data_IF_872071823471
#
_entry.id   IF_872071823471
#
_cell.length_a   1.000
_cell.length_b   1.000
_cell.length_c   1.000
_cell.angle_alpha   90.00
_cell.angle_beta   90.00
_cell.angle_gamma   90.00
#
_symmetry.space_group_name_H-M   'P 1'
#
loop_
_entity.id
_entity.type
_entity.pdbx_description
1 polymer ?
#
# COMPACT_ATOMS: atom_id res chain seq x y z
N UNK A 1 50.63 -34.78 -26.80
CA UNK A 1 50.19 -34.50 -27.99
C UNK A 1 48.50 -34.23 -27.16
N UNK A 2 48.46 -32.84 -26.47
CA UNK A 2 46.87 -32.24 -27.00
C UNK A 2 46.07 -32.60 -26.54
N UNK A 3 45.08 -32.22 -25.47
CA UNK A 3 44.47 -31.08 -25.46
C UNK A 3 43.05 -31.29 -25.63
N UNK A 4 42.05 -31.71 -24.76
CA UNK A 4 41.05 -31.50 -24.64
C UNK A 4 40.41 -31.70 -22.81
N UNK A 5 39.86 -31.40 -22.43
CA UNK A 5 39.71 -29.64 -22.39
C UNK A 5 39.14 -29.36 -20.93
N UNK A 6 39.22 -28.90 -20.18
CA UNK A 6 38.45 -28.32 -18.97
C UNK A 6 37.12 -28.22 -18.79
N UNK A 7 36.13 -28.97 -18.52
CA UNK A 7 34.52 -28.62 -18.60
C UNK A 7 34.01 -27.26 -17.89
N UNK A 8 33.58 -26.25 -18.12
CA UNK A 8 33.95 -25.32 -17.94
C UNK A 8 32.79 -25.07 -17.05
N UNK A 9 33.69 -24.71 -15.44
CA UNK A 9 33.24 -24.43 -14.42
C UNK A 9 32.63 -22.90 -14.13
N UNK A 10 31.97 -22.40 -15.29
CA UNK A 10 31.03 -21.50 -15.59
C UNK A 10 30.30 -21.38 -15.96
N UNK A 11 29.44 -23.17 -16.63
CA UNK A 11 28.04 -23.70 -16.74
C UNK A 11 27.31 -24.06 -14.65
N UNK A 12 28.18 -24.26 -13.56
CA UNK A 12 27.73 -24.08 -12.50
C UNK A 12 27.19 -22.96 -12.12
N UNK A 13 27.82 -22.41 -12.51
CA UNK A 13 27.53 -20.39 -11.81
C UNK A 13 25.70 -20.28 -12.16
N UNK A 14 25.56 -20.54 -13.60
CA UNK A 14 23.95 -20.52 -13.92
C UNK A 14 23.42 -21.29 -13.21
N UNK A 15 23.34 -22.33 -12.46
CA UNK A 15 22.66 -22.47 -12.00
C UNK A 15 22.06 -21.97 -10.23
N UNK A 16 22.27 -20.54 -9.92
CA UNK A 16 22.66 -19.74 -8.87
C UNK A 16 21.42 -18.48 -8.92
N UNK A 17 20.99 -18.41 -10.43
CA UNK A 17 20.24 -17.23 -10.79
C UNK A 17 18.96 -17.61 -9.57
N UNK A 18 18.75 -17.42 -8.83
CA UNK A 18 17.55 -17.79 -7.60
C UNK A 18 16.66 -17.03 -8.69
N UNK A 19 15.62 -18.28 -9.27
CA UNK A 19 14.52 -17.07 -10.11
C UNK A 19 13.50 -16.13 -9.35
N UNK A 20 13.61 -15.03 -9.44
CA UNK A 20 13.16 -13.81 -9.00
C UNK A 20 11.30 -14.03 -8.70
N UNK A 21 11.03 -15.17 -8.04
CA UNK A 21 9.84 -14.94 -7.46
C UNK A 21 8.73 -13.51 -7.59
N UNK A 22 8.63 -12.84 -8.69
CA UNK A 22 7.51 -12.10 -8.75
C UNK A 22 5.91 -12.23 -8.80
N UNK A 23 5.08 -11.89 -7.51
CA UNK A 23 3.83 -12.27 -7.32
C UNK A 23 3.06 -11.10 -8.08
N UNK A 24 2.07 -11.38 -9.00
CA UNK A 24 1.04 -10.53 -9.20
C UNK A 24 0.02 -9.75 -7.82
N UNK A 25 -0.51 -8.83 -7.87
CA UNK A 25 -0.85 -8.25 -6.52
C UNK A 25 -1.31 -6.42 -6.97
N UNK A 26 -2.67 -6.49 -6.00
CA UNK A 26 -2.88 -5.06 -5.83
C UNK A 26 -2.40 -3.88 -4.94
N UNK A 27 -1.74 -3.11 -5.50
CA UNK A 27 -0.78 -2.08 -4.76
C UNK A 27 -1.43 -1.01 -4.45
N UNK A 28 -2.61 -0.35 -4.81
CA UNK A 28 -3.39 0.92 -4.49
C UNK A 28 -4.95 0.25 -4.52
N UNK A 29 -5.60 -0.27 -3.21
CA UNK A 29 -6.98 -0.76 -3.16
C UNK A 29 -7.58 1.03 -3.49
N UNK A 30 -8.97 0.76 -4.19
CA UNK A 30 -9.80 1.61 -4.93
C UNK A 30 -10.57 1.93 -3.17
N UNK A 31 -11.04 3.45 -2.96
CA UNK A 31 -11.71 4.06 -1.63
C UNK A 31 -12.83 3.04 -1.60
N UNK A 32 -13.91 2.83 -2.83
CA UNK A 32 -15.16 2.10 -3.46
C UNK A 32 -14.73 1.13 -4.11
N UNK A 33 -14.42 0.09 -3.89
CA UNK A 33 -13.99 -1.23 -4.93
C UNK A 33 -15.01 -1.69 -5.56
N UNK A 34 -16.65 -1.51 -5.15
CA UNK A 34 -17.75 -1.53 -6.32
C UNK A 34 -17.83 -0.85 -7.10
N UNK A 35 -17.81 0.49 -7.41
CA UNK A 35 -17.46 1.26 -8.98
C UNK A 35 -16.40 1.17 -9.75
N UNK A 36 -15.59 -0.10 -9.51
CA UNK A 36 -14.42 -0.21 -10.71
C UNK A 36 -15.09 -1.30 -11.61
N UNK A 37 -15.76 -0.18 -13.13
CA UNK A 37 -16.40 -0.44 -13.88
C UNK A 37 -15.88 -1.30 -14.74
N UNK A 38 -14.74 -1.98 -14.34
CA UNK A 38 -14.29 -3.47 -15.38
C UNK A 38 -14.12 -4.84 -14.74
N UNK A 39 -15.16 -5.65 -15.02
CA UNK A 39 -15.52 -6.95 -14.19
C UNK A 39 -14.63 -7.58 -13.47
N UNK A 40 -13.24 -7.84 -14.65
CA UNK A 40 -12.07 -8.53 -14.43
C UNK A 40 -11.50 -8.46 -13.35
N UNK A 41 -11.54 -7.17 -13.53
CA UNK A 41 -10.67 -5.73 -12.27
C UNK A 41 -11.01 -6.31 -11.05
N UNK A 42 -12.71 -6.27 -11.09
CA UNK A 42 -13.58 -6.67 -9.59
C UNK A 42 -12.94 -8.07 -9.35
N UNK A 43 -13.24 -8.98 -9.89
CA UNK A 43 -12.75 -10.39 -9.81
C UNK A 43 -11.08 -10.30 -8.87
N UNK A 44 -10.41 -9.63 -10.00
CA UNK A 44 -9.17 -9.60 -9.41
C UNK A 44 -9.04 -9.34 -8.53
N UNK A 45 -9.63 -8.10 -7.69
CA UNK A 45 -9.56 -7.81 -6.83
C UNK A 45 -10.07 -8.35 -5.13
N UNK A 46 -11.10 -9.58 -5.66
CA UNK A 46 -11.88 -10.14 -5.01
C UNK A 46 -11.15 -11.20 -4.49
N UNK A 47 -10.08 -11.72 -5.48
CA UNK A 47 -8.79 -12.53 -5.20
C UNK A 47 -8.01 -12.41 -4.38
N UNK A 48 -7.62 -10.87 -4.66
CA UNK A 48 -6.50 -10.46 -3.73
C UNK A 48 -7.31 -10.37 -2.09
N UNK A 49 -8.26 -9.74 -1.78
CA UNK A 49 -8.89 -9.10 -0.44
C UNK A 49 -9.22 -11.05 0.13
N UNK A 50 -9.61 -11.76 -0.65
CA UNK A 50 -9.60 -13.27 -0.08
C UNK A 50 -8.63 -13.35 0.44
N UNK A 51 -7.33 -13.37 -0.34
CA UNK A 51 -6.00 -13.89 0.03
C UNK A 51 -5.42 -13.04 1.85
N UNK A 52 -5.82 -11.69 1.25
CA UNK A 52 -5.50 -11.02 2.57
C UNK A 52 -6.17 -11.30 3.80
N UNK A 53 -7.58 -11.36 3.81
CA UNK A 53 -8.42 -11.75 4.77
C UNK A 53 -7.75 -13.40 5.29
N UNK A 54 -7.73 -14.27 4.60
CA UNK A 54 -6.64 -16.06 5.10
C UNK A 54 -5.76 -15.16 5.47
N UNK A 55 -4.33 -14.49 5.02
CA UNK A 55 -3.31 -14.04 5.55
C UNK A 55 -3.56 -13.09 6.59
N UNK A 56 -4.75 -13.08 7.13
CA UNK A 56 -4.84 -11.97 8.27
C UNK A 56 -4.66 -10.69 8.41
N UNK A 57 -4.36 -10.06 7.06
CA UNK A 57 -4.14 -8.64 6.78
C UNK A 57 -5.26 -7.74 7.41
N UNK A 58 -6.33 -8.01 6.79
CA UNK A 58 -7.34 -7.40 7.26
C UNK A 58 -8.74 -8.42 8.05
N UNK A 59 -8.10 -7.56 9.55
CA UNK A 59 -9.53 -8.33 10.58
C UNK A 59 -10.73 -8.35 10.30
N UNK A 60 -11.45 -9.23 10.44
CA UNK A 60 -12.76 -9.68 10.50
C UNK A 60 -13.70 -10.91 11.63
N UNK A 61 -14.36 -10.49 12.00
CA UNK A 61 -15.34 -10.93 12.41
C UNK A 61 -15.36 -12.56 12.19
N UNK A 62 -15.94 -13.36 13.22
CA UNK A 62 -16.28 -14.87 12.49
C UNK A 62 -17.40 -15.02 11.81
N UNK A 63 -18.76 -13.57 12.51
CA UNK A 63 -19.74 -13.72 11.43
C UNK A 63 -19.57 -13.34 9.86
N UNK A 64 -18.59 -12.45 10.02
CA UNK A 64 -18.07 -11.51 8.78
C UNK A 64 -17.32 -12.87 7.60
N UNK A 65 -16.39 -13.12 8.20
CA UNK A 65 -15.61 -14.38 7.43
C UNK A 65 -16.54 -15.44 7.15
N UNK A 66 -17.74 -16.05 7.77
CA UNK A 66 -18.98 -17.03 7.30
C UNK A 66 -19.27 -16.16 6.01
N UNK A 67 -19.89 -14.97 5.64
CA UNK A 67 -20.59 -13.72 5.04
C UNK A 67 -19.75 -14.08 3.56
N UNK A 68 -18.27 -13.65 4.02
CA UNK A 68 -17.48 -13.63 3.08
C UNK A 68 -17.21 -14.77 2.11
N UNK A 69 -17.11 -15.77 2.82
CA UNK A 69 -16.95 -17.15 2.30
C UNK A 69 -18.19 -17.86 1.49
N UNK A 70 -19.41 -17.18 2.02
CA UNK A 70 -20.15 -17.82 1.37
C UNK A 70 -20.60 -16.71 -0.11
N UNK A 71 -19.71 -16.03 0.17
CA UNK A 71 -20.58 -15.06 -1.30
C UNK A 71 -19.34 -15.23 -2.18
N UNK A 72 -18.01 -15.81 -1.45
CA UNK A 72 -16.79 -16.61 -2.77
C UNK A 72 -17.29 -18.13 -2.83
N UNK A 73 -18.19 -18.49 -2.29
CA UNK A 73 -18.83 -19.76 -3.21
C UNK A 73 -19.93 -19.55 -4.25
N UNK A 74 -20.06 -18.55 -3.68
CA UNK A 74 -21.28 -18.15 -4.88
C UNK A 74 -20.99 -17.50 -6.43
N UNK A 75 -19.91 -16.50 -6.23
CA UNK A 75 -19.00 -16.34 -7.21
C UNK A 75 -18.23 -17.24 -7.89
N UNK A 76 -18.24 -18.52 -7.50
CA UNK A 76 -16.97 -19.52 -8.12
C UNK A 76 -17.66 -20.81 -7.89
N UNK A 77 -18.91 -21.50 -7.56
CA UNK A 77 -19.30 -22.49 -7.68
C UNK A 77 -20.45 -21.94 -8.18
N UNK A 78 -21.40 -20.74 -7.91
CA UNK A 78 -22.47 -20.49 -8.33
C UNK A 78 -23.87 -21.23 -7.18
N UNK A 79 -25.06 -21.38 -7.88
CA UNK A 79 -26.10 -22.03 -6.94
C UNK A 79 -25.69 -22.95 -5.74
N UNK A 80 -25.70 -23.07 -4.69
CA UNK A 80 -25.47 -24.11 -3.59
C UNK A 80 -25.83 -25.96 -4.48
N UNK A 81 -25.40 -26.58 -4.18
CA UNK A 81 -25.69 -28.21 -4.76
C UNK A 81 -25.02 -29.00 -3.50
N UNK A 82 -26.20 -29.71 -2.70
CA UNK A 82 -25.40 -30.91 -2.18
C UNK A 82 -25.18 -32.58 -2.37
N UNK A 83 -24.07 -32.08 -3.55
CA UNK A 83 -23.36 -33.12 -3.40
C UNK A 83 -22.08 -33.02 -3.06
N UNK A 84 -21.23 -34.08 -2.77
CA UNK A 84 -19.89 -34.55 -2.48
C UNK A 84 -18.80 -34.04 -3.38
N UNK A 85 -18.72 -33.53 -4.62
CA UNK A 85 -18.06 -32.95 -5.23
C UNK A 85 -18.23 -32.11 -4.67
N UNK A 86 -19.38 -30.83 -4.65
CA UNK A 86 -19.22 -29.41 -4.13
C UNK A 86 -18.87 -29.15 -3.15
N UNK A 87 -19.07 -30.19 -2.18
CA UNK A 87 -18.48 -30.19 -0.84
C UNK A 87 -16.69 -30.17 -0.33
N UNK A 88 -16.28 -31.22 -1.18
CA UNK A 88 -15.03 -31.12 -1.95
C UNK A 88 -14.35 -29.79 -2.23
N UNK A 89 -14.67 -29.16 -3.41
CA UNK A 89 -13.99 -27.50 -3.90
C UNK A 89 -14.85 -26.79 -2.61
N UNK A 90 -15.51 -26.84 -2.07
CA UNK A 90 -16.05 -25.92 -1.14
C UNK A 90 -15.22 -25.20 0.49
N UNK A 91 -14.19 -26.30 0.43
CA UNK A 91 -13.08 -25.96 1.42
C UNK A 91 -12.22 -25.48 0.35
N UNK A 92 -11.80 -25.16 -0.17
CA UNK A 92 -10.82 -24.40 -0.84
C UNK A 92 -11.54 -22.60 -0.98
N UNK A 93 -12.35 -22.38 -1.10
CA UNK A 93 -13.12 -20.96 -1.10
C UNK A 93 -13.09 -20.08 0.80
N UNK A 94 -12.83 -21.06 1.34
CA UNK A 94 -12.77 -20.84 3.00
C UNK A 94 -11.93 -20.05 3.63
N UNK A 95 -11.80 -18.43 4.14
CA UNK A 95 -11.39 -17.92 4.58
C UNK A 95 -10.60 -17.71 6.23
N UNK A 96 -10.08 -19.72 6.32
CA UNK A 96 -9.81 -19.52 8.07
C UNK A 96 -8.74 -21.11 7.91
N UNK A 97 -7.42 -21.03 7.89
CA UNK A 97 -6.26 -21.90 8.28
C UNK A 97 -7.15 -22.53 9.20
N UNK A 98 -7.25 -24.47 9.11
CA UNK A 98 -7.72 -25.63 9.08
C UNK A 98 -9.24 -24.95 9.74
N UNK A 99 -9.94 -25.13 8.55
CA UNK A 99 -11.37 -24.94 9.20
C UNK A 99 -12.42 -26.12 10.17
N UNK A 100 -13.26 -25.63 11.33
CA UNK A 100 -13.61 -26.61 12.34
C UNK A 100 -14.91 -26.78 11.48
N UNK A 101 -15.20 -28.33 11.55
CA UNK A 101 -16.70 -28.59 11.18
C UNK A 101 -17.71 -27.91 10.51
N UNK A 102 -18.36 -27.06 12.10
CA UNK A 102 -18.86 -26.11 12.30
C UNK A 102 -19.47 -24.84 11.79
N UNK A 103 -17.55 -24.49 11.50
CA UNK A 103 -17.85 -23.51 10.64
C UNK A 103 -17.84 -23.65 9.04
N UNK A 104 -18.01 -24.98 8.18
CA UNK A 104 -17.84 -25.49 6.96
C UNK A 104 -19.67 -25.28 6.75
N UNK A 105 -20.49 -26.05 7.97
CA UNK A 105 -21.62 -26.00 8.01
C UNK A 105 -22.46 -25.07 8.04
N UNK A 106 -21.93 -23.60 8.45
CA UNK A 106 -22.47 -22.70 8.99
C UNK A 106 -22.28 -21.55 7.36
N UNK A 107 -21.14 -21.80 6.61
CA UNK A 107 -21.01 -21.71 5.30
C UNK A 107 -22.10 -22.08 4.34
N UNK A 108 -22.18 -23.07 4.74
CA UNK A 108 -23.01 -23.56 3.64
C UNK A 108 -24.79 -23.47 3.75
N UNK A 109 -25.38 -23.35 5.31
CA UNK A 109 -25.93 -22.68 5.76
C UNK A 109 -26.46 -21.48 4.64
N UNK A 110 -25.32 -20.82 5.17
CA UNK A 110 -25.34 -18.95 4.38
C UNK A 110 -25.09 -19.28 3.00
N UNK A 111 -24.55 -20.15 2.32
CA UNK A 111 -24.59 -20.24 0.68
C UNK A 111 -25.93 -20.95 0.45
N UNK A 112 -26.94 -21.68 0.86
CA UNK A 112 -27.71 -21.60 0.85
C UNK A 112 -29.34 -20.40 0.37
N UNK A 113 -28.97 -19.37 1.61
CA UNK A 113 -29.29 -18.39 1.38
C UNK A 113 -29.37 -17.26 0.53
N UNK A 114 -28.37 -17.17 -0.31
CA UNK A 114 -27.68 -16.64 -2.07
C UNK A 114 -28.19 -17.14 -3.34
N UNK A 115 -29.16 -18.47 -3.51
CA UNK A 115 -29.64 -19.09 -4.48
C UNK A 115 -30.60 -17.69 -5.09
N UNK A 116 -30.03 -17.67 -6.45
CA UNK A 116 -30.75 -16.70 -7.21
C UNK A 116 -29.72 -15.61 -8.13
N UNK A 117 -28.63 -15.52 -6.81
CA UNK A 117 -27.43 -14.40 -6.93
C UNK A 117 -26.20 -14.58 -8.33
N UNK A 118 -26.17 -13.73 -8.78
CA UNK A 118 -25.55 -14.00 -10.09
C UNK A 118 -23.15 -13.99 -9.71
N UNK A 119 -23.10 -14.74 -9.73
CA UNK A 119 -21.17 -14.77 -9.75
C UNK A 119 -20.98 -13.31 -9.48
N UNK A 120 -21.30 -12.25 -10.34
CA UNK A 120 -21.27 -10.77 -10.19
C UNK A 120 -21.59 -9.92 -9.41
N UNK A 121 -22.61 -10.16 -8.88
CA UNK A 121 -23.26 -9.33 -7.67
C UNK A 121 -22.83 -10.00 -6.75
N UNK A 122 -22.68 -11.07 -6.53
CA UNK A 122 -21.53 -11.91 -4.92
C UNK A 122 -20.81 -11.47 -4.96
N UNK A 123 -19.44 -11.01 -6.03
CA UNK A 123 -18.25 -10.50 -6.04
C UNK A 123 -18.61 -8.42 -5.78
N UNK A 124 -19.51 -8.06 -6.18
CA UNK A 124 -19.87 -6.88 -5.82
C UNK A 124 -20.66 -6.58 -4.08
N UNK A 125 -21.27 -7.30 -3.68
CA UNK A 125 -21.37 -7.97 -2.31
C UNK A 125 -20.67 -8.01 -1.29
N UNK A 126 -19.46 -8.80 -1.67
CA UNK A 126 -18.40 -9.30 -0.97
C UNK A 126 -16.94 -8.08 -0.70
N UNK A 127 -17.27 -7.24 -2.19
CA UNK A 127 -16.45 -5.42 -2.13
C UNK A 127 -17.27 -4.93 -1.29
N UNK A 128 -18.92 -4.28 -1.51
CA UNK A 128 -18.79 -3.35 -0.23
C UNK A 128 -18.97 -4.03 0.94
N UNK A 129 -18.94 -5.53 1.73
CA UNK A 129 -18.91 -5.73 2.92
C UNK A 129 -17.32 -5.20 3.36
N UNK A 130 -16.13 -5.94 2.33
CA UNK A 130 -14.68 -5.43 2.89
C UNK A 130 -14.43 -4.24 2.73
N UNK A 131 -14.96 -3.41 1.25
CA UNK A 131 -14.59 -2.20 2.37
C UNK A 131 -14.92 -0.95 3.27
N UNK A 132 -16.02 -1.93 4.11
CA UNK A 132 -16.11 -1.07 5.70
C UNK A 132 -15.25 -1.44 6.50
N UNK A 133 -14.59 -2.94 6.50
CA UNK A 133 -13.73 -3.65 7.35
C UNK A 133 -12.55 -2.45 7.98
N UNK A 134 -12.01 -2.46 9.18
CA UNK A 134 -11.26 -1.50 9.90
C UNK A 134 -9.83 -1.27 9.61
N UNK A 135 -8.85 -2.17 8.88
CA UNK A 135 -7.96 -2.35 8.06
C UNK A 135 -7.93 -2.48 6.93
N UNK A 136 -9.38 -2.31 5.65
CA UNK A 136 -9.24 -2.25 4.51
C UNK A 136 -8.51 -1.53 3.92
N UNK A 137 -7.12 -1.38 2.73
CA UNK A 137 -6.49 -1.08 1.94
C UNK A 137 -5.40 -0.60 2.62
N UNK A 138 -5.16 -0.83 3.98
CA UNK A 138 -4.48 -0.17 4.69
C UNK A 138 -3.08 -1.24 4.93
N UNK A 139 -1.97 -0.96 4.74
CA UNK A 139 -0.79 -1.20 5.15
C UNK A 139 -0.01 -0.99 6.22
N UNK A 140 0.24 -1.78 7.30
CA UNK A 140 0.60 -1.26 8.70
C UNK A 140 2.24 -1.62 9.04
N UNK A 141 2.79 -0.35 9.65
CA UNK A 141 4.03 -0.22 10.05
C UNK A 141 4.09 0.07 11.15
N UNK A 142 5.40 -0.65 11.84
CA UNK A 142 5.19 -0.35 13.76
C UNK A 142 5.95 0.80 13.67
N UNK A 143 5.86 1.40 14.85
CA UNK A 143 6.63 2.75 15.33
C UNK A 143 6.72 2.67 16.56
N UNK A 144 7.59 3.63 17.23
CA UNK A 144 8.20 3.63 18.54
C UNK A 144 7.67 5.60 18.76
N UNK A 145 6.79 5.44 19.82
CA UNK A 145 6.63 6.14 20.78
C UNK A 145 5.46 7.23 20.18
N UNK A 146 4.56 7.10 20.80
CA UNK A 146 4.10 8.50 21.61
C UNK A 146 4.33 8.15 23.02
N UNK A 147 4.70 9.21 23.42
CA UNK A 147 4.65 9.11 25.17
C UNK A 147 5.55 7.86 25.44
N UNK A 148 6.58 6.96 25.03
CA UNK A 148 7.01 6.21 25.00
C UNK A 148 6.39 4.52 24.80
N UNK A 149 5.03 4.94 24.39
CA UNK A 149 4.08 3.44 23.85
C UNK A 149 4.22 3.67 22.18
N UNK A 150 4.26 2.18 21.99
CA UNK A 150 3.78 1.48 20.67
C UNK A 150 2.94 1.88 20.04
N UNK A 151 3.28 2.14 18.93
CA UNK A 151 2.22 2.45 17.28
C UNK A 151 2.33 1.73 16.45
N UNK A 152 0.99 1.97 15.81
CA UNK A 152 0.97 1.00 14.42
C UNK A 152 0.53 1.94 13.11
N UNK A 153 1.43 2.57 12.50
CA UNK A 153 0.95 3.50 10.99
C UNK A 153 0.26 2.55 10.30
N UNK A 154 -1.05 2.79 9.96
CA UNK A 154 -1.70 2.75 8.60
C UNK A 154 -1.55 3.46 7.41
N UNK A 155 -1.47 2.86 6.58
CA UNK A 155 -1.39 3.59 5.12
C UNK A 155 -2.19 2.66 3.74
N UNK A 156 -3.19 3.87 3.33
CA UNK A 156 -4.38 3.57 2.64
C UNK A 156 -4.74 4.37 1.70
N UNK A 157 -5.74 4.00 1.00
CA UNK A 157 -6.49 4.86 0.08
C UNK A 157 -7.07 6.46 0.57
N UNK A 158 -7.10 6.22 2.16
CA UNK A 158 -7.79 7.39 2.42
C UNK A 158 -6.64 8.74 3.12
N UNK A 159 -5.58 7.87 3.48
CA UNK A 159 -4.58 8.34 4.45
C UNK A 159 -3.62 7.94 5.04
N UNK A 160 -2.80 8.37 6.29
CA UNK A 160 -2.26 7.51 6.94
C UNK A 160 -3.42 7.39 8.55
N UNK A 161 -3.33 6.71 8.96
CA UNK A 161 -3.85 6.75 10.51
C UNK A 161 -2.75 5.86 11.69
N UNK A 162 -2.94 6.14 12.41
CA UNK A 162 -1.77 6.46 14.13
C UNK A 162 -2.80 5.19 14.43
N UNK A 163 -2.67 3.88 14.94
CA UNK A 163 -3.20 3.42 16.28
C UNK A 163 -2.07 3.12 17.26
N UNK A 164 -2.94 3.55 18.38
CA UNK A 164 -1.98 3.19 19.99
C UNK A 164 -2.73 2.04 20.26
N UNK A 165 -2.15 0.33 20.42
CA UNK A 165 -2.91 -0.70 20.45
C UNK A 165 -3.87 -1.15 19.39
N UNK A 166 -5.08 -0.78 19.49
CA UNK A 166 -6.06 -1.28 18.97
C UNK A 166 -7.29 0.12 18.67
N UNK A 167 -6.36 1.22 19.28
CA UNK A 167 -7.42 2.53 19.48
C UNK A 167 -6.68 3.24 18.40
N UNK A 168 -7.54 3.68 17.20
CA UNK A 168 -7.31 4.91 15.86
C UNK A 168 -7.36 6.28 16.99
N UNK A 169 -5.81 6.35 16.97
CA UNK A 169 -5.91 7.78 17.89
C UNK A 169 -5.70 9.23 17.10
N UNK A 170 -5.09 9.10 15.40
CA UNK A 170 -5.08 10.23 14.78
C UNK A 170 -5.33 10.04 13.20
N UNK A 171 -5.72 10.85 12.09
CA UNK A 171 -6.03 10.36 11.27
C UNK A 171 -5.74 11.94 9.90
N UNK A 172 -4.94 11.33 8.92
CA UNK A 172 -4.30 12.38 8.28
C UNK A 172 -4.96 12.05 6.85
N UNK A 173 -5.73 12.71 6.66
CA UNK A 173 -6.40 12.50 4.93
C UNK A 173 -5.52 13.07 4.20
N UNK A 174 -5.48 12.44 2.88
CA UNK A 174 -4.25 12.79 1.60
C UNK A 174 -4.30 14.11 1.33
N UNK A 175 -5.74 14.90 1.75
CA UNK A 175 -5.78 16.27 1.41
C UNK A 175 -5.29 17.29 2.67
N UNK A 176 -5.37 16.64 3.56
CA UNK A 176 -4.98 17.95 4.71
C UNK A 176 -3.37 18.12 4.73
N UNK A 177 -2.59 16.69 4.64
CA UNK A 177 -1.12 16.36 4.20
C UNK A 177 -0.77 17.47 3.14
N UNK A 178 0.11 18.33 4.06
CA UNK A 178 0.94 19.38 3.03
C UNK A 178 2.58 18.91 2.49
N UNK A 179 3.29 18.50 3.60
CA UNK A 179 4.72 17.37 3.20
C UNK A 179 4.58 16.29 4.31
N UNK A 180 5.09 15.25 3.76
CA UNK A 180 5.92 14.06 4.22
C UNK A 180 7.23 14.02 4.09
N UNK A 181 8.00 13.78 5.19
CA UNK A 181 9.25 13.51 5.20
C UNK A 181 9.53 12.94 6.14
N UNK A 182 10.99 12.49 6.18
CA UNK A 182 11.86 10.99 6.94
C UNK A 182 13.49 11.80 7.11
N UNK A 183 13.61 11.88 8.65
CA UNK A 183 15.28 11.59 8.90
C UNK A 183 15.64 11.00 9.87
N UNK A 184 17.06 10.19 9.70
CA UNK A 184 17.22 9.14 10.47
C UNK A 184 16.06 8.20 11.05
N UNK A 185 15.52 8.00 12.07
CA UNK A 185 14.27 7.65 12.98
C UNK A 185 13.18 8.31 13.07
N UNK A 186 13.03 8.96 12.53
CA UNK A 186 12.03 10.25 12.38
C UNK A 186 11.58 10.50 11.07
N UNK A 187 10.31 10.20 11.29
CA UNK A 187 8.77 10.23 9.87
C UNK A 187 7.73 11.14 10.71
N UNK A 188 8.03 12.60 9.60
CA UNK A 188 7.40 13.80 10.05
C UNK A 188 6.42 14.17 9.04
N UNK A 189 4.97 13.98 9.40
CA UNK A 189 4.14 14.48 8.76
C UNK A 189 3.48 15.97 8.97
N UNK A 190 3.75 17.22 7.88
CA UNK A 190 3.43 18.42 8.07
C UNK A 190 1.95 18.36 7.52
N UNK A 191 0.61 18.56 8.16
CA UNK A 191 -0.42 18.98 8.00
C UNK A 191 -0.81 20.05 8.07
N UNK A 192 -2.27 20.37 7.49
CA UNK A 192 -3.02 21.58 7.81
C UNK A 192 -3.84 22.33 6.65
N UNK A 193 -4.72 23.13 6.62
CA UNK A 193 -5.36 23.95 5.61
C UNK A 193 -5.29 25.44 5.82
N UNK A 194 -5.04 26.47 4.82
CA UNK A 194 -5.10 27.89 4.74
C UNK A 194 -4.45 28.36 5.82
N UNK A 195 -3.17 27.94 5.93
CA UNK A 195 -2.50 28.56 6.51
C UNK A 195 -1.83 28.20 7.88
N UNK A 196 -3.05 27.94 8.69
CA UNK A 196 -2.68 26.84 9.81
C UNK A 196 -2.25 25.58 9.50
N UNK A 197 -0.53 25.54 10.08
CA UNK A 197 0.19 24.33 9.76
C UNK A 197 0.64 23.72 10.78
N UNK A 198 0.44 21.99 11.39
CA UNK A 198 1.12 21.58 12.13
C UNK A 198 1.96 20.50 12.06
N UNK A 199 2.81 20.24 12.71
CA UNK A 199 3.61 19.37 12.09
C UNK A 199 4.14 18.12 13.02
N UNK A 200 3.96 16.89 12.77
CA UNK A 200 4.15 15.72 14.12
C UNK A 200 5.39 15.05 13.59
N UNK A 201 6.04 14.69 14.77
CA UNK A 201 7.24 14.01 14.18
C UNK A 201 7.06 12.67 15.21
N UNK A 202 7.45 11.73 14.71
CA UNK A 202 7.07 10.34 15.29
C UNK A 202 8.43 9.41 14.79
N UNK A 203 9.00 8.64 15.95
CA UNK A 203 10.14 7.90 15.97
C UNK A 203 9.26 6.58 15.52
N UNK A 204 10.55 6.07 14.88
CA UNK A 204 9.94 4.35 14.03
C UNK A 204 11.33 3.49 14.83
N UNK A 205 11.15 2.27 14.77
CA UNK A 205 12.10 1.27 15.61
C UNK A 205 13.48 1.61 15.02
N UNK A 206 13.47 1.61 13.76
CA UNK A 206 14.49 1.94 12.79
C UNK A 206 14.17 2.78 11.51
N UNK A 207 15.54 3.03 11.25
CA UNK A 207 15.66 3.68 10.12
C UNK A 207 14.85 3.50 8.54
N UNK A 208 15.34 1.77 8.57
CA UNK A 208 14.56 1.24 7.42
C UNK A 208 13.07 1.24 7.09
N UNK A 209 12.46 1.12 8.16
CA UNK A 209 10.90 1.43 8.51
C UNK A 209 10.81 2.59 7.91
N UNK A 210 11.23 3.69 8.84
CA UNK A 210 11.02 5.21 8.53
C UNK A 210 11.25 5.25 6.93
N UNK A 211 12.12 5.07 6.73
CA UNK A 211 12.30 5.25 4.88
C UNK A 211 10.90 4.49 4.30
N UNK A 212 10.89 3.56 4.44
CA UNK A 212 9.83 2.36 3.97
C UNK A 212 8.14 3.19 4.39
N UNK A 213 8.12 3.62 5.16
CA UNK A 213 6.34 4.43 5.61
C UNK A 213 6.75 5.34 5.14
N UNK A 214 7.95 6.29 4.89
CA UNK A 214 7.90 7.45 4.27
C UNK A 214 7.50 7.54 2.55
N UNK A 215 8.31 6.35 2.38
CA UNK A 215 8.20 5.58 0.79
C UNK A 215 6.77 5.28 0.62
N UNK A 216 6.31 4.55 0.88
CA UNK A 216 4.94 4.17 0.99
C UNK A 216 3.64 5.37 1.27
N UNK A 217 4.01 6.58 2.03
CA UNK A 217 3.07 7.26 2.10
C UNK A 217 2.78 8.26 1.18
N UNK A 218 4.35 8.49 0.55
CA UNK A 218 4.44 9.16 -0.68
C UNK A 218 4.21 8.56 -1.86
N UNK A 219 4.24 7.90 -2.38
CA UNK A 219 3.90 7.01 -3.63
C UNK A 219 1.74 6.71 -3.30
N UNK A 220 1.27 6.60 -2.20
CA UNK A 220 -0.46 6.52 -2.09
C UNK A 220 -0.76 7.85 -2.44
N UNK A 221 0.11 9.02 -1.30
CA UNK A 221 0.05 10.07 -1.63
C UNK A 221 -0.23 11.21 -3.11
N UNK A 222 0.62 10.74 -4.26
CA UNK A 222 0.84 11.13 -5.26
C UNK A 222 -0.28 10.29 -6.31
N UNK A 223 -0.35 8.91 -5.73
CA UNK A 223 -1.29 8.23 -6.43
C UNK A 223 -3.21 8.73 -6.40
N UNK A 224 -3.31 9.12 -5.66
CA UNK A 224 -4.67 9.54 -4.74
C UNK A 224 -5.00 10.67 -4.65
N UNK A 225 -4.10 11.60 -4.75
CA UNK A 225 -3.92 13.24 -5.39
C UNK A 225 -4.36 13.39 -6.69
N UNK A 226 -3.29 12.30 -7.45
CA UNK A 226 -3.95 12.49 -9.18
C UNK A 226 -5.05 12.21 -9.70
N UNK A 227 -5.94 10.84 -9.21
CA UNK A 227 -6.91 10.61 -9.36
C UNK A 227 -8.31 11.58 -8.71
N UNK A 228 -7.86 12.68 -8.04
CA UNK A 228 -9.10 14.01 -7.63
C UNK A 228 -8.69 14.93 -8.44
N UNK A 229 -7.55 15.14 -8.56
CA UNK A 229 -7.51 16.19 -9.69
C UNK A 229 -7.90 16.16 -11.58
N UNK A 230 -7.98 15.27 -11.83
CA UNK A 230 -8.52 15.24 -13.22
C UNK A 230 -9.20 15.92 -13.79
N UNK A 231 -9.17 16.70 -14.49
CA UNK A 231 -10.27 17.49 -15.10
C UNK A 231 -11.20 16.47 -15.73
N UNK A 232 -12.67 16.30 -15.71
CA UNK A 232 -13.64 16.10 -16.47
C UNK A 232 -13.00 15.81 -17.86
N UNK A 233 -13.23 14.30 -18.58
CA UNK A 233 -13.16 13.91 -19.72
C UNK A 233 -14.00 14.25 -20.81
N UNK A 234 -15.31 15.53 -19.91
CA UNK A 234 -15.78 16.62 -21.09
C UNK A 234 -15.35 17.61 -22.23
N UNK A 235 -13.98 17.55 -20.90
CA UNK A 235 -12.98 18.77 -21.09
C UNK A 235 -11.87 18.85 -22.20
N UNK A 236 -11.17 17.61 -22.31
CA UNK A 236 -9.94 17.19 -23.14
C UNK A 236 -10.22 17.22 -24.34
N UNK A 237 -11.50 17.05 -25.35
CA UNK A 237 -11.42 17.16 -26.89
C UNK A 237 -11.24 18.50 -27.96
N UNK A 238 -11.56 19.26 -27.29
CA UNK A 238 -11.15 20.49 -27.55
C UNK A 238 -10.13 21.10 -28.06
N UNK A 239 -9.08 20.97 -26.78
CA UNK A 239 -7.93 21.44 -26.41
C UNK A 239 -6.68 20.81 -27.38
N UNK A 240 -6.85 19.51 -27.98
CA UNK A 240 -5.68 18.70 -28.46
C UNK A 240 -5.41 18.85 -29.75
N UNK A 241 -5.81 20.18 -30.38
CA UNK A 241 -5.55 20.80 -31.50
C UNK A 241 -3.94 21.62 -31.50
N UNK A 242 -3.77 22.24 -30.42
CA UNK A 242 -2.67 23.22 -30.69
C UNK A 242 -1.82 22.75 -29.55
N UNK A 243 -0.95 21.75 -29.04
CA UNK A 243 -0.13 22.29 -28.35
C UNK A 243 0.88 20.27 -28.37
N UNK A 244 1.69 19.93 -29.41
CA UNK A 244 2.23 18.79 -29.37
C UNK A 244 3.52 19.01 -28.29
N UNK A 245 3.64 19.82 -27.21
CA UNK A 245 4.60 19.94 -26.19
C UNK A 245 4.12 19.53 -24.80
N UNK A 246 3.07 18.90 -24.72
CA UNK A 246 2.23 18.73 -23.27
C UNK A 246 2.44 17.13 -22.95
N UNK A 247 3.10 16.65 -23.72
CA UNK A 247 3.52 15.34 -23.73
C UNK A 247 4.46 15.22 -23.50
N UNK A 248 5.62 15.76 -23.24
CA UNK A 248 6.98 15.70 -22.88
C UNK A 248 7.36 16.49 -21.10
N UNK A 249 6.20 16.61 -20.45
CA UNK A 249 6.52 16.75 -19.18
C UNK A 249 7.36 15.42 -18.42
N UNK A 250 8.19 14.92 -18.70
CA UNK A 250 9.19 14.76 -17.67
C UNK A 250 9.00 13.68 -16.76
N UNK A 251 8.98 12.27 -16.94
CA UNK A 251 9.75 11.91 -17.35
C UNK A 251 11.31 11.79 -17.05
N UNK A 252 11.90 12.74 -16.06
CA UNK A 252 13.51 12.52 -15.94
C UNK A 252 13.52 12.76 -13.81
N UNK A 253 13.66 11.78 -13.51
CA UNK A 253 14.88 11.34 -13.16
C UNK A 253 15.10 9.84 -12.45
N UNK A 254 14.02 8.98 -12.94
CA UNK A 254 13.72 7.47 -12.48
C UNK A 254 14.83 6.31 -12.74
N UNK A 255 15.04 6.87 -14.00
CA UNK A 255 15.65 5.63 -14.89
C UNK A 255 17.40 5.66 -15.10
N UNK A 256 17.96 6.82 -14.23
CA UNK A 256 19.33 6.82 -14.78
C UNK A 256 20.62 5.78 -13.28
N UNK A 257 19.51 6.05 -12.63
CA UNK A 257 20.54 5.29 -11.37
C UNK A 257 21.10 3.67 -11.72
N UNK A 258 20.34 2.86 -12.34
CA UNK A 258 20.77 1.18 -12.86
C UNK A 258 21.83 1.31 -13.61
N UNK A 259 22.58 1.99 -13.94
CA UNK A 259 23.39 1.69 -14.77
C UNK A 259 25.33 2.24 -14.99
N UNK A 260 25.47 2.60 -13.95
CA UNK A 260 26.91 2.68 -13.33
C UNK A 260 27.89 2.32 -12.45
N UNK A 261 28.89 1.07 -12.72
CA UNK A 261 29.18 0.24 -11.53
C UNK A 261 29.82 -1.20 -11.96
N UNK A 262 30.45 -0.73 -12.78
CA UNK A 262 31.92 -1.62 -13.49
C UNK A 262 33.03 -0.47 -13.65
N UNK A 263 34.09 -0.37 -12.55
CA UNK A 263 35.44 -0.59 -12.74
C UNK A 263 36.14 0.36 -11.30
N UNK A 264 36.46 -0.04 -10.74
CA UNK A 264 37.86 -0.48 -9.88
C UNK A 264 38.50 0.81 -9.57
N UNK A 265 38.60 1.20 -8.08
CA UNK A 265 39.97 1.47 -7.42
C UNK A 265 40.21 2.92 -7.62
N UNK A 266 40.23 3.74 -6.50
CA UNK A 266 41.68 4.03 -5.32
C UNK A 266 41.00 5.08 -4.72
N UNK A 267 41.40 4.97 -3.50
CA UNK A 267 41.95 5.45 -2.24
C UNK A 267 40.96 6.95 -2.07
N UNK A 268 40.72 6.95 -0.47
CA UNK A 268 40.16 8.21 -0.02
C UNK A 268 39.39 9.17 -0.38
N UNK A 269 38.37 9.18 0.68
CA UNK A 269 37.91 10.52 1.44
C UNK A 269 37.07 11.41 0.25
N UNK A 270 35.79 11.87 0.81
CA UNK A 270 34.91 13.00 -0.08
C UNK A 270 33.75 12.78 -0.18
N UNK A 271 32.63 12.94 0.25
CA UNK A 271 31.47 13.96 -0.68
C UNK A 271 30.28 13.23 -1.71
N UNK A 272 29.21 12.58 -0.29
CA UNK A 272 28.02 13.12 -0.64
C UNK A 272 27.74 13.48 -1.89
N UNK A 273 27.24 11.79 -2.49
CA UNK A 273 25.95 12.66 -4.05
C UNK A 273 24.74 11.93 -3.48
N UNK A 274 23.78 12.46 -2.79
CA UNK A 274 22.23 12.27 -2.62
C UNK A 274 21.44 13.24 -3.22
N UNK A 275 20.31 12.57 -4.34
CA UNK A 275 19.51 13.75 -5.22
C UNK A 275 18.31 14.11 -4.36
N UNK A 276 18.00 15.29 -4.75
CA UNK A 276 16.89 15.86 -4.06
C UNK A 276 15.87 16.36 -5.38
N UNK A 277 15.01 15.75 -5.42
CA UNK A 277 13.65 16.07 -6.32
C UNK A 277 12.89 17.56 -6.04
N UNK A 278 13.34 18.62 -6.80
CA UNK A 278 12.52 19.58 -6.76
C UNK A 278 11.84 19.83 -7.49
N UNK A 279 10.41 19.90 -6.94
CA UNK A 279 9.13 20.05 -7.58
C UNK A 279 9.17 21.43 -8.01
N UNK A 280 9.32 22.46 -9.58
CA UNK A 280 9.15 23.58 -9.41
C UNK A 280 7.27 23.78 -9.47
N UNK A 281 7.25 25.06 -9.09
CA UNK A 281 5.98 25.63 -8.61
C UNK A 281 5.01 25.99 -9.96
N UNK A 282 3.73 26.38 -9.30
CA UNK A 282 2.86 27.56 -10.00
C UNK A 282 2.27 27.53 -8.33
N UNK A 283 1.79 28.75 -8.08
CA UNK A 283 2.57 29.07 -6.56
C UNK A 283 1.40 29.31 -5.22
N UNK A 284 1.87 29.19 -4.23
CA UNK A 284 1.59 30.37 -3.01
C UNK A 284 2.80 30.26 -2.02
N UNK A 285 3.30 30.99 -1.54
CA UNK A 285 4.71 31.13 -0.66
C UNK A 285 5.02 30.44 0.12
N UNK A 286 5.51 29.15 -0.02
CA UNK A 286 6.49 28.84 1.03
C UNK A 286 7.96 28.83 0.88
N UNK A 287 9.05 29.65 1.33
CA UNK A 287 10.06 29.56 1.63
C UNK A 287 10.88 27.55 2.16
N UNK A 288 12.05 27.74 1.10
CA UNK A 288 12.53 26.40 1.99
C UNK A 288 13.90 27.22 2.48
N UNK A 289 13.97 26.93 3.99
CA UNK A 289 15.38 27.40 4.38
C UNK A 289 16.13 26.34 4.93
N UNK A 290 17.64 25.87 4.44
CA UNK A 290 18.40 25.37 5.22
C UNK A 290 18.72 25.72 6.27
N UNK A 291 18.30 24.91 7.65
CA UNK A 291 19.20 25.50 8.51
C UNK A 291 20.66 24.39 8.77
N UNK A 292 21.78 25.35 8.66
CA UNK A 292 22.92 24.67 8.86
C UNK A 292 23.17 24.99 10.37
N UNK A 293 23.73 23.73 11.04
CA UNK A 293 24.39 23.46 11.90
C UNK A 293 25.23 24.77 12.50
N UNK A 294 25.12 24.82 14.15
CA UNK A 294 26.02 25.38 14.49
C UNK A 294 25.68 25.47 16.60
N UNK A 295 25.66 24.49 17.03
CA UNK A 295 26.22 24.85 18.73
C UNK A 295 25.32 25.11 19.51
N UNK A 296 24.98 24.38 20.65
CA UNK A 296 25.29 24.26 22.27
C UNK A 296 24.13 25.13 23.10
N UNK A 297 23.98 23.73 23.87
CA UNK A 297 23.66 24.11 25.24
C UNK A 297 22.02 24.28 26.11
N UNK A 298 21.94 23.60 26.84
CA UNK A 298 20.51 24.11 27.85
C UNK A 298 19.06 23.47 27.87
N UNK A 299 19.31 22.90 29.65
CA UNK A 299 18.07 22.44 30.27
C UNK A 299 16.99 23.47 29.97
N UNK A 300 15.68 22.76 30.34
CA UNK A 300 14.57 23.24 31.17
C UNK A 300 13.28 23.44 30.56
N UNK A 301 12.20 22.24 31.76
CA UNK A 301 11.17 22.19 31.94
C UNK A 301 9.86 22.18 30.71
N UNK A 302 8.94 21.30 30.57
CA UNK A 302 8.20 20.63 31.90
C UNK A 302 7.14 21.80 32.12
N UNK A 303 5.63 21.49 31.77
CA UNK A 303 4.56 21.94 31.79
C UNK A 303 4.04 22.40 30.49
N UNK A 304 2.88 22.57 30.11
CA UNK A 304 1.23 21.95 30.89
C UNK A 304 0.11 21.61 30.50
N UNK A 305 -0.37 20.31 30.56
CA UNK A 305 -2.20 20.50 30.18
C UNK A 305 -3.02 21.33 29.98
N UNK A 306 -3.40 20.63 29.03
CA UNK A 306 -5.17 20.49 29.19
C UNK A 306 -5.92 19.09 27.74
#
# INVERSE_FOLDING_TARGET
>A
MAKYGQADQRCLLWSNILDEIVVFGVKYYPPDPTKVGNELTKYMLCLQLRKDIEENKIECSFGVQILLASYCLQSELGEYQMTEDYQKKAINYVLMDNPSMEYLATIREAHKMLNQLTNTEADVHFLDIVRKLPRYSFEFFEGEVIDGLAVTFGVGCIGIVIYLDSLRMFRFTWLKIVKLSYRGLHFIVKFGQKGKYTTQTYRMKNQRQAKSLWKRSVDNHVFFRLTVNLPSRKGILNTLKTDQSLLSFKQTSYSQDMNRGITNNTSADTDLRRAVLKVTQVPVDVFVEEISSHDNFGHSLVRKCL
#
